data_IF_763064610114
#
_entry.id   IF_763064610114
#
_cell.length_a   1.000
_cell.length_b   1.000
_cell.length_c   1.000
_cell.angle_alpha   90.00
_cell.angle_beta   90.00
_cell.angle_gamma   90.00
#
_symmetry.space_group_name_H-M   'P 1'
#
loop_
_entity.id
_entity.type
_entity.pdbx_description
1 polymer ?
#
# COMPACT_ATOMS: atom_id res chain seq x y z
N UNK A 1 59.26 56.56 -22.07
CA UNK A 1 59.09 57.68 -21.01
C UNK A 1 57.50 58.19 -20.72
N UNK A 2 56.41 58.57 -20.39
CA UNK A 2 56.45 57.41 -19.18
C UNK A 2 55.00 57.49 -18.72
N UNK A 3 54.52 56.24 -18.76
CA UNK A 3 54.07 55.52 -17.52
C UNK A 3 53.57 56.00 -16.07
N UNK A 4 52.49 55.04 -15.47
CA UNK A 4 52.20 54.73 -14.71
C UNK A 4 50.50 54.15 -14.52
N UNK A 5 50.78 52.42 -13.92
CA UNK A 5 50.95 51.91 -13.14
C UNK A 5 50.30 52.08 -11.73
N UNK A 6 49.63 51.86 -10.90
CA UNK A 6 49.54 50.52 -10.22
C UNK A 6 48.36 50.61 -9.35
N UNK A 7 47.90 49.27 -8.83
CA UNK A 7 47.30 48.80 -7.22
C UNK A 7 46.26 48.87 -6.98
N UNK A 8 45.43 47.21 -6.84
CA UNK A 8 44.79 47.08 -5.94
C UNK A 8 45.20 47.63 -4.35
N UNK A 9 43.63 47.12 -3.40
CA UNK A 9 44.43 47.45 -1.68
C UNK A 9 43.41 45.85 -1.90
N UNK A 10 44.32 44.83 -1.23
CA UNK A 10 44.21 43.68 -0.39
C UNK A 10 43.38 44.38 1.00
N UNK A 11 42.78 43.76 1.90
CA UNK A 11 41.48 43.60 3.13
C UNK A 11 42.42 43.82 4.36
N UNK A 12 42.39 44.50 5.38
CA UNK A 12 42.62 43.94 6.84
C UNK A 12 42.07 45.33 7.51
N UNK A 13 42.04 45.23 8.63
CA UNK A 13 41.79 44.03 9.79
C UNK A 13 40.41 44.64 10.95
N UNK A 14 39.57 43.91 11.63
CA UNK A 14 38.94 44.18 12.66
C UNK A 14 39.72 44.37 13.99
N UNK A 15 39.86 46.13 14.39
CA UNK A 15 40.17 46.22 16.00
C UNK A 15 39.39 45.97 16.74
N UNK A 16 39.46 45.52 17.57
CA UNK A 16 39.05 45.79 19.11
C UNK A 16 39.74 46.75 20.07
N UNK A 17 38.74 47.02 20.79
CA UNK A 17 38.91 47.58 22.42
C UNK A 17 37.91 48.48 22.61
N UNK A 18 37.32 49.10 24.03
CA UNK A 18 37.73 48.17 25.35
C UNK A 18 36.98 49.32 26.25
N UNK A 19 36.35 49.19 27.28
CA UNK A 19 36.78 49.05 28.74
C UNK A 19 35.39 49.22 29.40
N UNK A 20 35.82 48.44 30.48
CA UNK A 20 35.84 47.83 32.00
C UNK A 20 35.21 48.98 32.84
N UNK A 21 34.94 48.76 34.64
CA UNK A 21 35.54 47.79 35.27
C UNK A 21 35.23 47.55 36.37
N UNK A 22 35.30 46.45 37.28
CA UNK A 22 35.61 46.54 38.52
C UNK A 22 34.47 46.38 39.69
N UNK A 23 34.31 45.76 40.63
CA UNK A 23 35.09 44.88 41.92
C UNK A 23 34.31 43.98 42.64
N UNK A 24 34.41 42.58 42.66
CA UNK A 24 35.01 41.78 43.82
C UNK A 24 35.15 42.64 45.24
N UNK A 25 34.61 41.14 46.36
CA UNK A 25 35.21 40.64 47.34
C UNK A 25 34.16 40.01 47.88
N UNK A 26 34.61 39.14 48.72
CA UNK A 26 35.41 37.70 49.49
C UNK A 26 34.56 37.19 49.92
N UNK A 27 35.00 35.46 50.10
CA UNK A 27 33.96 35.15 50.88
C UNK A 27 34.31 33.46 50.62
N UNK A 28 35.64 32.90 51.05
CA UNK A 28 36.13 31.60 51.15
C UNK A 28 35.69 30.82 52.31
N UNK A 29 35.14 29.47 52.38
CA UNK A 29 34.84 28.28 52.95
C UNK A 29 34.99 26.90 52.18
N UNK A 30 35.58 26.34 52.87
CA UNK A 30 36.53 25.18 52.15
C UNK A 30 35.93 23.66 52.80
N UNK A 31 35.32 22.72 52.16
CA UNK A 31 35.90 21.28 52.66
C UNK A 31 34.28 20.84 53.21
N UNK A 32 33.57 19.81 52.57
CA UNK A 32 33.47 18.06 52.59
C UNK A 32 32.53 17.83 52.03
N UNK A 33 32.58 17.02 51.18
CA UNK A 33 31.24 15.80 50.63
C UNK A 33 30.22 15.20 51.07
N UNK A 34 29.39 15.49 50.73
CA UNK A 34 27.83 15.31 51.87
C UNK A 34 27.29 14.17 50.71
N UNK A 35 27.20 13.06 50.83
CA UNK A 35 26.79 11.86 50.54
C UNK A 35 25.66 11.54 49.46
N UNK A 36 25.56 10.72 48.18
CA UNK A 36 24.51 10.84 47.76
C UNK A 36 23.83 9.52 48.21
N UNK A 37 22.63 9.91 48.53
CA UNK A 37 21.54 8.94 49.30
C UNK A 37 21.34 7.59 48.19
N UNK A 38 21.29 6.32 48.62
CA UNK A 38 20.79 5.15 47.81
C UNK A 38 19.44 4.98 47.63
N UNK A 39 19.19 4.39 46.82
CA UNK A 39 17.69 3.52 47.01
C UNK A 39 17.76 2.56 47.24
N UNK A 40 16.51 2.33 48.22
CA UNK A 40 15.94 1.36 48.84
C UNK A 40 16.43 -0.21 48.05
N UNK A 41 17.19 -0.76 48.09
CA UNK A 41 16.96 -2.71 47.58
C UNK A 41 15.69 -3.04 48.09
N UNK A 42 15.43 -3.81 46.98
CA UNK A 42 14.39 -5.09 47.56
C UNK A 42 15.17 -5.88 47.95
N UNK A 43 15.28 -6.44 49.02
CA UNK A 43 15.81 -7.72 48.78
C UNK A 43 15.08 -8.97 49.24
N UNK A 44 15.20 -9.95 48.05
CA UNK A 44 15.16 -11.13 47.86
C UNK A 44 15.20 -12.19 48.91
N UNK A 45 14.83 -12.57 49.97
CA UNK A 45 15.35 -13.63 50.52
C UNK A 45 16.01 -15.51 49.52
N UNK A 46 17.06 -15.56 50.48
CA UNK A 46 17.54 -16.75 49.89
C UNK A 46 16.89 -17.77 49.95
N UNK A 47 17.81 -19.24 49.33
CA UNK A 47 16.67 -20.75 49.36
C UNK A 47 17.19 -21.41 50.39
N UNK A 48 15.66 -21.79 50.79
CA UNK A 48 16.06 -22.88 51.69
C UNK A 48 16.88 -24.54 50.95
N UNK A 49 17.61 -24.95 51.50
CA UNK A 49 17.74 -26.45 50.97
C UNK A 49 17.15 -27.72 51.94
N UNK A 50 16.45 -28.24 51.38
CA UNK A 50 16.00 -30.05 51.24
C UNK A 50 15.82 -30.84 52.90
N UNK A 51 14.82 -30.88 53.00
CA UNK A 51 15.03 -32.67 53.20
C UNK A 51 13.46 -33.10 52.66
N UNK A 52 13.32 -34.35 52.08
CA UNK A 52 12.89 -35.22 52.11
C UNK A 52 11.04 -35.57 51.18
N UNK A 53 10.71 -36.05 50.24
CA UNK A 53 9.58 -37.37 49.95
C UNK A 53 8.22 -36.26 49.32
N UNK A 54 7.80 -36.59 48.65
CA UNK A 54 7.72 -37.63 47.77
C UNK A 54 6.92 -37.03 46.18
N UNK A 55 7.22 -38.00 44.97
CA UNK A 55 6.74 -37.56 43.98
C UNK A 55 6.44 -39.03 43.16
N UNK A 56 5.18 -38.80 42.53
CA UNK A 56 4.48 -40.09 41.54
C UNK A 56 4.88 -40.14 40.51
N UNK A 57 4.73 -41.33 39.97
CA UNK A 57 5.97 -41.66 38.64
C UNK A 57 5.21 -40.98 37.16
N UNK A 58 6.22 -40.93 36.17
CA UNK A 58 6.59 -40.81 35.13
C UNK A 58 6.38 -42.19 34.36
N UNK A 59 5.94 -42.43 32.35
CA UNK A 59 5.38 -43.71 32.70
C UNK A 59 6.67 -44.02 31.94
N UNK A 60 6.96 -45.60 31.53
CA UNK A 60 8.30 -45.52 30.73
C UNK A 60 8.54 -45.93 29.70
N UNK A 61 9.62 -45.10 28.80
CA UNK A 61 10.19 -45.56 27.79
C UNK A 61 11.02 -46.78 27.76
N UNK A 62 10.68 -47.85 26.58
CA UNK A 62 11.04 -49.17 26.33
C UNK A 62 12.56 -49.29 25.62
N UNK A 63 13.64 -49.68 26.29
CA UNK A 63 14.44 -49.95 25.77
C UNK A 63 15.06 -51.29 25.21
N UNK A 64 15.73 -51.75 24.16
CA UNK A 64 16.30 -52.73 23.14
C UNK A 64 16.75 -53.95 23.54
N UNK A 65 16.63 -54.75 23.96
CA UNK A 65 17.73 -56.47 23.74
C UNK A 65 17.96 -57.25 22.77
N UNK A 66 18.84 -57.72 22.43
CA UNK A 66 19.10 -58.38 21.67
C UNK A 66 18.85 -59.36 21.32
N UNK A 67 18.56 -61.27 20.88
CA UNK A 67 19.44 -61.66 19.99
C UNK A 67 19.20 -62.55 18.75
N UNK A 68 19.84 -62.59 18.00
CA UNK A 68 20.26 -63.82 16.97
C UNK A 68 19.40 -65.18 16.46
N UNK A 69 19.62 -65.19 15.30
CA UNK A 69 19.74 -66.62 14.31
C UNK A 69 19.96 -66.21 13.13
N UNK A 70 20.39 -66.92 11.81
CA UNK A 70 21.15 -67.02 11.25
C UNK A 70 20.74 -67.54 9.55
N UNK A 71 21.29 -67.99 8.57
CA UNK A 71 20.90 -67.43 6.96
C UNK A 71 20.70 -68.63 6.09
N UNK A 72 21.08 -68.05 4.96
CA UNK A 72 21.77 -67.75 3.89
C UNK A 72 21.45 -66.78 2.63
N UNK A 73 21.73 -66.13 2.37
CA UNK A 73 22.97 -65.56 1.10
C UNK A 73 22.66 -66.19 -0.28
N UNK A 74 22.46 -64.83 -0.88
CA UNK A 74 23.22 -65.20 -2.61
C UNK A 74 24.00 -63.47 -2.72
N UNK A 75 25.35 -63.54 -3.05
CA UNK A 75 26.24 -63.04 -3.60
C UNK A 75 26.18 -61.83 -4.63
N UNK A 76 26.40 -60.75 -5.07
CA UNK A 76 27.78 -60.57 -5.25
C UNK A 76 28.22 -59.03 -5.92
N UNK A 77 29.13 -58.26 -4.77
CA UNK A 77 30.13 -58.02 -5.19
C UNK A 77 30.58 -57.24 -6.84
N UNK A 78 31.04 -56.06 -7.73
CA UNK A 78 32.36 -55.42 -6.50
C UNK A 78 32.64 -54.35 -7.13
N UNK A 79 33.69 -53.64 -6.23
CA UNK A 79 34.80 -52.44 -6.05
C UNK A 79 34.87 -51.70 -7.86
N UNK A 80 35.31 -50.66 -7.01
CA UNK A 80 36.08 -49.41 -7.75
C UNK A 80 37.02 -49.41 -8.64
N UNK A 81 37.26 -48.74 -10.01
CA UNK A 81 39.40 -48.38 -9.28
C UNK A 81 39.31 -46.59 -10.31
N UNK A 82 39.69 -45.82 -9.88
CA UNK A 82 40.47 -44.83 -10.44
C UNK A 82 41.27 -45.19 -11.88
N UNK A 83 41.15 -44.28 -12.30
CA UNK A 83 42.64 -44.22 -13.75
C UNK A 83 42.68 -42.75 -13.99
N UNK A 84 44.17 -42.09 -13.69
CA UNK A 84 44.77 -40.84 -14.12
C UNK A 84 45.47 -41.14 -14.87
N UNK A 85 45.89 -40.74 -16.35
CA UNK A 85 47.07 -40.46 -16.98
C UNK A 85 47.03 -39.55 -18.23
N UNK A 86 47.28 -38.28 -18.34
CA UNK A 86 48.09 -37.91 -19.74
C UNK A 86 47.57 -37.76 -21.03
N UNK A 87 47.53 -36.99 -21.88
CA UNK A 87 47.79 -36.83 -23.49
C UNK A 87 47.17 -35.82 -24.44
N UNK A 88 48.63 -34.72 -23.92
CA UNK A 88 48.48 -33.40 -24.82
C UNK A 88 48.02 -33.63 -26.14
N UNK A 89 47.66 -32.34 -26.65
CA UNK A 89 47.95 -31.61 -27.60
C UNK A 89 46.67 -30.42 -28.48
N UNK A 90 47.92 -29.44 -28.60
CA UNK A 90 47.68 -28.63 -30.05
C UNK A 90 46.14 -28.08 -30.44
N UNK A 91 46.10 -26.80 -30.04
CA UNK A 91 45.76 -25.64 -30.99
C UNK A 91 46.39 -26.11 -32.47
N UNK A 92 45.49 -25.31 -33.74
CA UNK A 92 45.64 -23.79 -34.02
C UNK A 92 44.87 -23.56 -34.81
N UNK A 93 44.57 -22.09 -34.70
CA UNK A 93 44.38 -21.09 -35.69
C UNK A 93 43.09 -20.66 -36.23
N UNK A 94 42.82 -19.77 -36.22
CA UNK A 94 41.53 -18.58 -37.38
C UNK A 94 41.46 -18.92 -38.89
N UNK A 95 40.27 -18.96 -39.03
CA UNK A 95 40.16 -18.33 -40.54
C UNK A 95 38.94 -17.56 -40.61
N UNK A 96 38.83 -16.45 -41.18
CA UNK A 96 38.28 -15.62 -42.04
C UNK A 96 37.58 -16.06 -42.76
N UNK A 97 36.44 -15.75 -43.00
CA UNK A 97 35.97 -15.44 -44.32
C UNK A 97 34.71 -14.06 -44.43
N UNK A 98 35.49 -13.32 -45.38
CA UNK A 98 34.42 -11.96 -45.97
C UNK A 98 33.90 -12.63 -46.82
N UNK A 99 31.95 -12.05 -46.93
CA UNK A 99 32.08 -11.54 -48.55
C UNK A 99 31.35 -10.44 -47.86
N UNK A 100 31.79 -8.70 -48.58
CA UNK A 100 31.23 -8.45 -49.83
C UNK A 100 29.85 -7.67 -49.72
N UNK A 101 29.17 -6.64 -49.40
CA UNK A 101 28.39 -5.79 -49.71
C UNK A 101 27.69 -5.78 -50.97
N UNK A 102 26.63 -5.62 -50.73
CA UNK A 102 26.02 -5.49 -51.69
C UNK A 102 24.48 -4.85 -51.31
N UNK A 103 24.24 -3.69 -51.56
CA UNK A 103 23.17 -2.84 -51.41
C UNK A 103 21.75 -2.66 -52.53
N UNK A 104 20.77 -3.06 -51.91
CA UNK A 104 19.68 -2.65 -52.75
C UNK A 104 18.37 -2.71 -51.79
N UNK A 105 17.74 -1.43 -51.52
CA UNK A 105 16.06 -1.15 -50.99
C UNK A 105 16.04 0.40 -51.86
N UNK A 106 15.05 0.59 -51.93
CA UNK A 106 13.64 0.03 -51.75
C UNK A 106 12.51 0.25 -52.65
N UNK A 107 11.31 -0.30 -52.78
CA UNK A 107 9.85 -0.25 -53.27
C UNK A 107 8.84 -0.72 -52.28
N UNK A 108 8.03 0.46 -52.34
CA UNK A 108 6.82 0.31 -51.58
C UNK A 108 5.27 -0.31 -52.04
N UNK A 109 4.56 -1.03 -51.28
CA UNK A 109 2.94 -0.97 -52.02
C UNK A 109 2.33 -0.84 -50.70
N UNK A 110 1.79 0.32 -51.10
CA UNK A 110 0.45 0.63 -49.97
C UNK A 110 -0.31 -0.64 -50.13
N UNK A 111 -1.13 -0.81 -49.15
CA UNK A 111 -2.46 -1.57 -49.06
C UNK A 111 -3.18 -1.16 -47.37
N UNK A 112 -3.89 -0.44 -47.99
CA UNK A 112 -5.28 0.42 -47.26
C UNK A 112 -6.15 -0.64 -46.82
N UNK A 113 -6.63 -1.16 -46.11
CA UNK A 113 -8.39 -2.34 -45.48
C UNK A 113 -9.10 -1.19 -44.67
N UNK A 114 -9.56 -0.32 -44.92
CA UNK A 114 -10.59 0.57 -44.09
C UNK A 114 -11.72 -0.44 -43.29
N UNK A 115 -11.97 -0.67 -42.15
CA UNK A 115 -13.27 -1.48 -41.66
C UNK A 115 -13.66 -0.45 -41.06
N UNK A 116 -15.38 -0.09 -41.49
CA UNK A 116 -15.89 0.96 -41.03
C UNK A 116 -16.91 0.08 -40.33
N UNK A 117 -16.76 0.87 -38.65
CA UNK A 117 -17.94 0.21 -38.04
C UNK A 117 -18.69 1.28 -37.75
N UNK A 118 -19.96 0.78 -38.03
CA UNK A 118 -21.31 1.78 -37.76
C UNK A 118 -21.37 2.03 -36.54
N UNK A 119 -21.98 3.21 -36.06
CA UNK A 119 -22.58 3.80 -34.19
C UNK A 119 -24.00 2.64 -34.36
N UNK A 120 -24.20 2.53 -33.06
CA UNK A 120 -25.33 2.06 -32.53
C UNK A 120 -25.49 3.33 -30.83
N UNK A 121 -26.77 3.96 -30.47
CA UNK A 121 -26.63 4.48 -29.89
C UNK A 121 -27.25 3.49 -28.85
N UNK A 122 -27.27 3.89 -27.56
CA UNK A 122 -27.98 3.81 -26.23
C UNK A 122 -27.30 3.03 -24.96
N UNK A 123 -27.01 3.75 -24.19
CA UNK A 123 -26.98 3.76 -22.63
C UNK A 123 -26.82 5.01 -21.46
N UNK A 124 -27.76 5.20 -20.76
CA UNK A 124 -27.75 6.04 -19.74
C UNK A 124 -26.55 6.67 -19.40
N UNK A 125 -26.35 7.92 -18.39
CA UNK A 125 -25.27 7.99 -17.60
C UNK A 125 -24.80 6.84 -16.82
N UNK A 126 -23.98 6.18 -17.30
CA UNK A 126 -23.26 5.18 -16.48
C UNK A 126 -21.64 6.10 -16.76
N UNK A 127 -21.50 6.03 -15.51
CA UNK A 127 -20.39 6.60 -15.08
C UNK A 127 -18.67 5.61 -16.17
N UNK A 128 -18.30 6.67 -16.82
CA UNK A 128 -17.55 5.56 -18.03
C UNK A 128 -16.52 4.78 -17.68
N UNK A 129 -16.32 3.71 -17.30
CA UNK A 129 -15.24 2.53 -16.98
C UNK A 129 -14.02 2.74 -18.33
N UNK A 130 -12.79 3.08 -18.02
CA UNK A 130 -11.87 3.25 -18.70
C UNK A 130 -11.63 2.03 -18.35
N UNK A 131 -10.92 1.28 -19.93
CA UNK A 131 -10.79 -0.23 -20.14
C UNK A 131 -9.51 0.22 -20.72
N UNK A 132 -8.28 -0.09 -20.32
CA UNK A 132 -7.10 -0.29 -21.58
C UNK A 132 -5.94 -1.59 -21.60
N UNK A 133 -5.28 -1.80 -22.76
CA UNK A 133 -4.54 -2.99 -22.52
C UNK A 133 -3.12 -2.65 -21.95
N UNK A 134 -3.02 -3.37 -20.90
CA UNK A 134 -1.69 -2.83 -20.46
C UNK A 134 -0.36 -3.88 -21.62
N UNK A 135 0.68 -3.68 -21.25
CA UNK A 135 1.98 -4.48 -21.85
C UNK A 135 1.59 -6.10 -21.78
N UNK A 136 1.90 -6.94 -22.68
CA UNK A 136 1.46 -8.34 -22.82
C UNK A 136 0.49 -8.81 -22.48
N UNK A 137 -0.80 -7.45 -23.38
CA UNK A 137 -1.80 -7.89 -23.90
C UNK A 137 -2.98 -8.24 -22.87
N UNK A 138 -2.60 -7.83 -21.92
CA UNK A 138 -3.24 -7.94 -20.72
C UNK A 138 -4.17 -6.84 -20.60
N UNK A 139 -5.40 -7.32 -20.33
CA UNK A 139 -6.53 -6.46 -20.10
C UNK A 139 -6.95 -5.75 -18.43
N UNK A 140 -6.66 -4.26 -18.69
CA UNK A 140 -7.44 -4.03 -17.53
C UNK A 140 -8.64 -2.89 -17.79
N UNK A 141 -9.19 -2.96 -16.42
CA UNK A 141 -10.19 -1.88 -16.22
C UNK A 141 -10.32 -1.16 -15.18
N UNK A 142 -10.41 0.05 -15.00
CA UNK A 142 -10.40 0.77 -13.66
C UNK A 142 -11.89 0.49 -13.07
N UNK A 143 -11.68 0.62 -11.43
CA UNK A 143 -12.95 0.71 -10.69
C UNK A 143 -13.29 2.28 -10.64
N UNK A 144 -14.99 2.40 -10.87
CA UNK A 144 -15.30 3.48 -10.69
C UNK A 144 -14.55 4.38 -9.34
N UNK A 145 -15.06 5.43 -9.53
CA UNK A 145 -14.37 6.82 -8.29
C UNK A 145 -15.35 6.43 -7.31
N UNK A 146 -14.89 6.52 -5.89
CA UNK A 146 -16.56 5.59 -5.18
C UNK A 146 -15.41 6.48 -3.73
N UNK A 147 -16.49 6.74 -3.16
CA UNK A 147 -15.76 7.06 -1.26
C UNK A 147 -16.40 5.77 -0.19
N UNK A 148 -15.59 4.96 -0.11
CA UNK A 148 -16.34 3.58 0.61
C UNK A 148 -15.68 3.77 1.97
N UNK A 149 -16.82 3.37 2.84
CA UNK A 149 -16.57 3.21 4.31
C UNK A 149 -16.13 1.53 4.69
N UNK A 150 -15.18 1.57 5.54
CA UNK A 150 -14.27 0.47 6.48
C UNK A 150 -14.94 -0.10 7.87
N UNK A 151 -15.33 -0.93 8.31
CA UNK A 151 -15.20 -1.33 10.04
C UNK A 151 -14.05 -1.90 9.86
N UNK A 152 -12.92 -1.10 11.01
CA UNK A 152 -12.04 -1.20 11.16
C UNK A 152 -11.86 -2.37 12.37
N UNK A 153 -11.21 -3.64 12.56
CA UNK A 153 -10.83 -4.30 13.47
C UNK A 153 -9.12 -4.64 13.82
N UNK A 154 -8.89 -4.64 14.67
CA UNK A 154 -7.56 -4.99 15.14
C UNK A 154 -7.24 -6.11 16.57
N UNK A 155 -7.09 -7.14 15.86
CA UNK A 155 -6.88 -8.30 16.51
C UNK A 155 -8.35 -9.19 16.81
N UNK A 156 -9.36 -8.33 16.44
CA UNK A 156 -10.65 -9.06 16.16
C UNK A 156 -11.67 -8.00 16.93
N UNK A 157 -10.55 -6.89 17.67
CA UNK A 157 -11.69 -5.53 18.39
C UNK A 157 -12.21 -5.05 17.56
N UNK A 158 -13.11 -4.21 17.37
CA UNK A 158 -13.58 -3.25 16.04
C UNK A 158 -12.98 -2.01 17.13
N UNK A 159 -12.76 -0.85 16.05
CA UNK A 159 -12.42 0.44 15.58
C UNK A 159 -12.99 1.17 15.23
N UNK A 160 -13.62 2.60 15.18
CA UNK A 160 -13.55 3.58 14.72
C UNK A 160 -13.97 3.38 13.20
N UNK A 161 -14.81 3.22 11.96
CA UNK A 161 -14.77 2.80 11.39
C UNK A 161 -13.65 3.68 10.53
N UNK A 162 -12.72 3.14 9.02
CA UNK A 162 -11.74 3.92 8.31
C UNK A 162 -13.14 3.87 7.31
N UNK A 163 -11.75 4.89 6.22
CA UNK A 163 -12.40 5.44 4.75
C UNK A 163 -11.52 4.90 3.38
N UNK A 164 -12.27 4.58 2.46
CA UNK A 164 -11.05 4.30 1.17
C UNK A 164 -11.88 5.68 0.33
N UNK A 165 -11.15 6.47 -0.22
CA UNK A 165 -11.57 7.52 -1.31
C UNK A 165 -10.23 7.08 -2.49
N UNK A 166 -11.02 6.80 -3.46
CA UNK A 166 -10.80 6.13 -4.85
C UNK A 166 -10.90 7.00 -5.86
N UNK A 167 -10.18 8.08 -6.68
CA UNK A 167 -10.61 8.91 -7.42
C UNK A 167 -9.74 8.47 -8.82
N UNK A 168 -10.52 8.79 -10.20
CA UNK A 168 -9.48 8.35 -11.75
C UNK A 168 -10.26 9.16 -12.16
N UNK A 169 -9.38 9.75 -13.48
CA UNK A 169 -9.91 10.71 -14.52
C UNK A 169 -10.16 10.19 -15.65
N UNK A 170 -9.02 8.30 -15.27
CA UNK A 170 -8.64 7.36 -16.53
C UNK A 170 -7.30 7.50 -17.14
N UNK A 171 -6.47 8.84 -16.59
CA UNK A 171 -5.07 9.22 -17.02
C UNK A 171 -4.41 9.63 -15.74
N UNK A 172 -4.96 9.79 -14.53
CA UNK A 172 -4.42 9.41 -13.05
C UNK A 172 -5.40 9.45 -11.93
N UNK A 173 -5.12 9.07 -11.01
CA UNK A 173 -5.49 8.45 -10.03
C UNK A 173 -5.16 9.19 -8.52
N UNK A 174 -5.89 9.11 -7.55
CA UNK A 174 -5.60 9.05 -6.12
C UNK A 174 -6.24 8.11 -5.29
N UNK A 175 -5.37 7.79 -4.27
CA UNK A 175 -6.19 6.31 -3.85
C UNK A 175 -5.54 7.33 -2.02
N UNK A 176 -6.93 7.51 -0.99
CA UNK A 176 -6.23 7.36 0.09
C UNK A 176 -7.26 6.43 1.34
N UNK A 177 -6.25 5.98 1.97
CA UNK A 177 -7.06 5.19 3.16
C UNK A 177 -6.84 5.82 4.58
N UNK A 178 -7.83 6.15 4.91
CA UNK A 178 -7.54 6.62 6.49
C UNK A 178 -8.36 5.88 7.28
N UNK A 179 -7.47 5.27 8.18
CA UNK A 179 -7.60 4.16 9.66
C UNK A 179 -7.70 4.83 10.87
N UNK A 180 -8.60 5.64 11.55
CA UNK A 180 -8.88 5.94 12.95
C UNK A 180 -8.52 4.88 13.77
N UNK A 181 -7.13 5.13 14.78
CA UNK A 181 -7.00 4.04 16.10
C UNK A 181 -7.20 5.11 17.26
N UNK A 182 -7.63 4.28 18.17
CA UNK A 182 -7.92 5.17 19.72
C UNK A 182 -6.71 5.37 20.07
N UNK A 183 -6.41 6.40 20.94
CA UNK A 183 -5.14 6.82 21.71
C UNK A 183 -3.58 6.66 20.52
N UNK A 184 -3.62 6.09 19.36
CA UNK A 184 -2.34 6.21 18.19
C UNK A 184 -2.83 7.43 17.54
N UNK A 185 -3.75 8.19 17.03
CA UNK A 185 -4.71 8.62 15.73
C UNK A 185 -4.75 8.09 14.65
N UNK A 186 -4.99 8.79 13.67
CA UNK A 186 -5.21 8.10 12.56
C UNK A 186 -4.21 7.59 11.72
N UNK A 187 -4.28 6.37 10.98
CA UNK A 187 -3.30 6.42 9.93
C UNK A 187 -4.28 6.68 8.43
N UNK A 188 -2.95 7.22 8.18
CA UNK A 188 -3.33 7.78 6.76
C UNK A 188 -2.60 7.04 5.26
N UNK A 189 -2.88 6.78 4.09
CA UNK A 189 -2.00 6.28 3.35
C UNK A 189 -2.39 7.34 2.17
N UNK A 190 -1.79 7.41 1.11
CA UNK A 190 -2.26 8.40 0.38
C UNK A 190 -1.29 7.29 -1.02
N UNK A 191 -1.73 7.34 -2.19
CA UNK A 191 -1.03 6.72 -3.39
C UNK A 191 -1.85 7.35 -4.63
N UNK A 192 -0.71 8.20 -5.31
CA UNK A 192 -1.26 9.11 -5.89
C UNK A 192 0.00 9.01 -7.84
N UNK A 193 -0.83 8.79 -8.74
CA UNK A 193 0.13 8.89 -9.74
C UNK A 193 -0.79 8.83 -11.07
N UNK A 194 -0.57 8.21 -12.09
CA UNK A 194 -1.05 8.43 -13.63
C UNK A 194 -1.41 7.16 -14.16
N UNK A 195 -1.84 6.26 -15.54
CA UNK A 195 -2.43 5.34 -15.53
C UNK A 195 -1.55 5.06 -17.13
N UNK A 196 -0.57 4.10 -17.02
CA UNK A 196 0.16 3.87 -18.24
C UNK A 196 0.07 2.78 -18.85
N UNK A 197 0.62 2.24 -19.57
CA UNK A 197 -0.04 0.66 -20.37
C UNK A 197 0.63 -0.25 -19.21
N UNK A 198 1.02 -0.49 -18.07
CA UNK A 198 0.98 -1.63 -17.17
C UNK A 198 0.25 -0.89 -16.24
N UNK A 199 -1.03 -0.07 -15.71
CA UNK A 199 -2.11 -0.07 -15.39
C UNK A 199 -1.96 1.72 -14.60
N UNK A 200 -2.03 1.26 -13.02
CA UNK A 200 -1.64 2.44 -11.83
C UNK A 200 -0.04 1.92 -12.35
N UNK A 201 0.39 3.64 -12.49
CA UNK A 201 1.80 3.65 -12.23
C UNK A 201 2.04 4.97 -11.13
N UNK A 202 2.03 4.59 -9.60
CA UNK A 202 2.41 5.32 -8.78
C UNK A 202 3.31 6.27 -9.07
N UNK A 203 3.21 7.65 -8.54
CA UNK A 203 4.18 8.43 -8.42
C UNK A 203 4.92 9.40 -6.99
N UNK A 204 3.86 8.89 -6.55
CA UNK A 204 3.84 9.18 -4.90
C UNK A 204 2.84 8.12 -3.95
N UNK A 205 3.69 7.90 -2.71
CA UNK A 205 3.27 7.39 -2.21
C UNK A 205 3.53 7.79 -0.47
N UNK A 206 2.43 8.38 0.05
CA UNK A 206 2.46 8.99 1.20
C UNK A 206 1.82 7.89 2.68
N UNK A 207 2.89 8.05 3.57
CA UNK A 207 2.28 7.18 5.29
C UNK A 207 2.20 8.02 6.46
N UNK A 208 1.06 8.03 6.90
CA UNK A 208 1.44 8.82 8.09
C UNK A 208 0.44 7.80 9.61
N UNK A 209 1.66 7.43 10.21
CA UNK A 209 1.32 6.77 11.43
C UNK A 209 0.57 7.81 12.67
N UNK A 210 -0.62 7.47 12.70
CA UNK A 210 -1.04 8.41 13.94
C UNK A 210 -0.30 9.81 13.68
N UNK A 211 -0.05 10.48 14.94
CA UNK A 211 0.38 11.52 15.51
C UNK A 211 2.43 11.12 14.89
N UNK A 212 2.47 10.66 14.37
CA UNK A 212 3.76 10.56 13.93
C UNK A 212 4.11 11.27 12.51
N UNK A 213 5.56 11.21 11.84
CA UNK A 213 5.76 12.46 11.32
C UNK A 213 5.33 11.22 9.73
N UNK A 214 5.37 11.93 8.97
CA UNK A 214 5.58 11.29 7.15
C UNK A 214 6.44 10.84 6.58
N UNK A 215 5.94 9.65 6.14
CA UNK A 215 7.18 8.75 5.33
C UNK A 215 6.34 8.81 3.88
N UNK A 216 7.33 8.94 3.25
CA UNK A 216 6.69 9.64 1.83
C UNK A 216 8.40 8.85 0.63
N UNK A 217 7.69 7.97 -0.48
CA UNK A 217 7.92 7.02 -1.26
C UNK A 217 7.91 8.07 -2.73
N UNK A 218 8.88 8.11 -3.40
CA UNK A 218 9.22 8.82 -4.44
C UNK A 218 9.38 7.92 -5.99
N UNK A 219 8.63 7.94 -6.78
CA UNK A 219 8.44 7.15 -7.94
C UNK A 219 9.07 8.16 -9.12
N UNK A 220 10.65 7.81 -9.34
CA UNK A 220 11.26 8.35 -10.29
C UNK A 220 11.35 7.91 -11.73
N UNK A 221 9.98 8.05 -12.57
CA UNK A 221 9.89 6.88 -13.73
C UNK A 221 10.51 7.64 -15.35
N UNK A 222 10.85 8.80 -15.00
CA UNK A 222 10.91 9.94 -16.22
C UNK A 222 12.00 10.48 -16.27
N UNK A 223 12.94 9.48 -15.87
CA UNK A 223 14.46 10.21 -15.81
C UNK A 223 15.09 10.14 -17.35
N UNK A 224 15.23 11.60 -17.77
CA UNK A 224 15.56 11.65 -19.08
C UNK A 224 17.45 10.92 -19.24
N UNK A 225 17.67 10.69 -18.66
CA UNK A 225 19.07 10.45 -18.41
C UNK A 225 19.28 9.16 -17.23
N UNK A 226 18.75 8.46 -16.83
CA UNK A 226 19.06 7.27 -15.48
C UNK A 226 18.25 6.29 -15.99
N UNK A 227 18.35 5.09 -14.86
CA UNK A 227 17.29 3.91 -14.65
C UNK A 227 16.54 4.57 -13.99
N UNK A 228 14.87 3.96 -14.29
CA UNK A 228 13.73 4.76 -13.23
C UNK A 228 14.13 3.75 -11.98
N UNK A 229 13.97 4.62 -10.89
CA UNK A 229 14.15 4.32 -9.59
C UNK A 229 13.20 4.69 -8.39
N UNK A 230 13.50 4.64 -7.11
CA UNK A 230 12.10 4.99 -6.03
C UNK A 230 13.41 5.15 -5.21
N UNK A 231 12.86 6.35 -4.63
CA UNK A 231 13.74 7.00 -3.19
C UNK A 231 12.68 7.25 -2.19
N UNK A 232 13.17 7.13 -0.83
CA UNK A 232 12.71 6.86 0.43
C UNK A 232 12.70 8.01 1.58
N UNK A 233 11.97 8.53 2.01
CA UNK A 233 12.35 9.64 3.45
C UNK A 233 13.18 9.32 4.73
N UNK A 234 12.36 7.81 4.72
CA UNK A 234 12.60 7.06 5.99
C UNK A 234 14.27 6.11 5.95
N UNK A 235 14.51 6.17 4.09
CA UNK A 235 15.74 5.23 4.17
C UNK A 235 16.49 6.24 3.07
N UNK A 236 18.19 6.00 3.30
CA UNK A 236 18.59 6.68 1.95
C UNK A 236 19.36 5.75 0.92
N UNK A 237 17.98 5.03 1.03
CA UNK A 237 18.22 4.02 -0.14
C UNK A 237 17.79 4.44 -1.34
N UNK A 238 18.02 3.57 -2.74
CA UNK A 238 17.03 3.67 -3.84
C UNK A 238 17.30 2.27 -4.42
N UNK A 239 15.55 2.36 -4.62
CA UNK A 239 15.21 1.00 -5.44
C UNK A 239 15.22 1.36 -7.03
N UNK A 240 15.72 0.13 -7.71
CA UNK A 240 15.51 0.05 -9.18
C UNK A 240 13.98 -0.37 -9.54
N UNK A 241 13.29 0.65 -10.59
CA UNK A 241 12.00 1.08 -10.60
C UNK A 241 11.31 -0.12 -11.81
N UNK A 242 10.77 -1.30 -11.56
CA UNK A 242 10.65 -2.47 -13.23
C UNK A 242 9.03 -1.63 -13.41
N UNK A 243 8.79 -1.66 -15.14
CA UNK A 243 7.66 -1.64 -15.10
C UNK A 243 6.42 -2.37 -14.00
N UNK A 244 5.54 -1.32 -14.22
CA UNK A 244 4.24 -2.18 -13.26
C UNK A 244 4.37 -2.17 -11.69
N UNK A 245 5.41 -1.53 -11.36
CA UNK A 245 5.81 -1.35 -9.54
C UNK A 245 4.98 -0.54 -9.58
N UNK A 246 4.46 -1.42 -7.94
CA UNK A 246 3.23 -0.71 -7.69
C UNK A 246 3.82 0.25 -5.77
N UNK A 247 3.28 0.95 -4.94
CA UNK A 247 2.70 0.62 -3.54
C UNK A 247 2.09 -0.16 -3.07
N UNK A 248 2.36 -0.48 -1.92
CA UNK A 248 1.18 -1.26 -0.83
C UNK A 248 0.08 -1.29 -1.28
N UNK A 249 -0.46 -0.06 -1.54
CA UNK A 249 -1.87 0.04 -1.47
C UNK A 249 -2.39 -0.18 -2.84
N UNK A 250 -1.72 1.08 -3.97
CA UNK A 250 -2.23 0.95 -4.97
C UNK A 250 -2.29 -0.46 -6.02
N UNK A 251 -1.29 -1.28 -5.08
CA UNK A 251 -1.08 -2.77 -5.90
C UNK A 251 -2.86 -3.76 -5.93
N UNK A 252 -3.29 -3.13 -4.43
CA UNK A 252 -4.56 -3.72 -4.61
C UNK A 252 -5.70 -3.44 -5.58
N UNK A 253 -5.78 -2.20 -5.77
CA UNK A 253 -6.68 -0.98 -6.99
C UNK A 253 -5.91 -1.23 -8.30
N UNK A 254 -4.78 -1.86 -8.74
CA UNK A 254 -4.23 -2.33 -9.85
C UNK A 254 -4.94 -3.65 -9.95
N UNK A 255 -4.55 -4.70 -8.68
CA UNK A 255 -5.21 -6.35 -8.83
C UNK A 255 -6.88 -6.15 -9.44
N UNK A 256 -7.48 -5.00 -8.52
CA UNK A 256 -9.38 -5.01 -8.64
C UNK A 256 -9.24 -4.77 -10.36
N UNK A 257 -8.29 -3.80 -11.07
CA UNK A 257 -8.37 -3.39 -12.22
C UNK A 257 -8.21 -4.21 -12.77
N UNK A 258 -6.99 -5.60 -12.97
CA UNK A 258 -7.35 -6.65 -13.83
C UNK A 258 -7.93 -7.44 -13.72
N UNK A 259 -8.32 -7.61 -12.65
CA UNK A 259 -9.15 -9.26 -12.00
C UNK A 259 -10.98 -8.30 -12.64
N UNK A 260 -10.65 -7.12 -13.09
CA UNK A 260 -12.10 -6.67 -13.54
C UNK A 260 -11.88 -6.99 -15.09
N UNK A 261 -10.92 -6.13 -15.50
CA UNK A 261 -10.70 -6.29 -17.06
C UNK A 261 -10.77 -7.69 -17.70
N UNK A 262 -10.30 -8.88 -16.89
CA UNK A 262 -10.55 -9.85 -17.48
C UNK A 262 -10.99 -10.97 -16.42
N UNK A 263 -11.80 -10.97 -15.35
CA UNK A 263 -12.43 -12.07 -14.35
C UNK A 263 -12.03 -13.48 -14.59
N UNK A 264 -12.24 -14.31 -16.00
CA UNK A 264 -11.88 -15.68 -16.22
C UNK A 264 -10.54 -16.10 -15.97
N UNK A 265 -9.70 -15.11 -15.86
CA UNK A 265 -8.37 -15.34 -16.04
C UNK A 265 -7.95 -15.65 -14.68
N UNK A 266 -8.51 -15.19 -13.47
CA UNK A 266 -8.01 -15.68 -12.41
C UNK A 266 -8.91 -16.81 -11.54
N UNK A 267 -8.42 -17.80 -11.77
CA UNK A 267 -9.16 -19.09 -11.49
C UNK A 267 -8.40 -19.62 -9.97
N UNK A 268 -8.95 -20.16 -9.11
CA UNK A 268 -7.52 -21.19 -7.96
C UNK A 268 -6.68 -20.94 -8.55
N UNK A 269 -5.42 -21.15 -7.76
CA UNK A 269 -3.77 -21.11 -7.84
C UNK A 269 -3.38 -20.57 -8.82
N UNK A 270 -3.88 -19.36 -9.80
CA UNK A 270 -3.49 -18.58 -10.61
C UNK A 270 -2.52 -17.30 -9.94
N UNK A 271 -1.15 -17.30 -10.14
CA UNK A 271 -0.25 -16.35 -9.35
C UNK A 271 -0.36 -15.55 -10.19
N UNK A 272 -0.16 -13.85 -9.63
CA UNK A 272 0.58 -12.95 -9.96
C UNK A 272 1.44 -12.29 -9.29
N UNK A 273 2.58 -11.60 -10.04
CA UNK A 273 3.68 -11.16 -9.42
C UNK A 273 3.25 -9.56 -9.38
N UNK A 274 3.84 -8.58 -8.21
CA UNK A 274 3.49 -7.49 -8.25
C UNK A 274 4.85 -7.04 -7.27
N UNK A 275 5.59 -6.00 -8.38
CA UNK A 275 6.91 -5.29 -7.38
C UNK A 275 5.88 -4.23 -6.70
N UNK A 276 6.59 -4.01 -5.18
CA UNK A 276 5.50 -3.49 -4.25
C UNK A 276 6.98 -2.84 -3.42
N UNK A 277 6.92 -1.22 -3.58
CA UNK A 277 7.37 -0.31 -2.69
C UNK A 277 6.81 -0.28 -1.16
N UNK A 278 7.69 -0.32 -0.18
CA UNK A 278 7.04 0.33 1.52
C UNK A 278 7.27 1.39 1.46
N UNK A 279 7.53 1.72 2.24
CA UNK A 279 8.59 2.90 2.97
C UNK A 279 9.95 3.35 3.14
N UNK A 280 10.58 2.35 2.96
CA UNK A 280 12.20 2.00 2.95
C UNK A 280 12.68 1.05 1.88
N UNK A 281 11.74 -0.15 1.37
CA UNK A 281 12.29 -1.10 0.44
C UNK A 281 11.21 -1.50 -0.95
N UNK A 282 11.80 -2.14 -1.26
CA UNK A 282 10.55 -3.01 -2.68
C UNK A 282 11.01 -4.38 -2.85
N UNK A 283 9.77 -4.90 -2.73
CA UNK A 283 9.55 -6.74 -2.92
C UNK A 283 8.57 -7.21 -3.72
N UNK A 284 9.11 -7.99 -4.64
CA UNK A 284 7.69 -8.96 -5.35
C UNK A 284 6.86 -9.50 -4.60
N UNK A 285 5.60 -8.98 -4.73
CA UNK A 285 4.74 -10.27 -3.97
C UNK A 285 4.12 -10.82 -4.99
N UNK A 286 3.70 -12.55 -4.52
CA UNK A 286 3.19 -13.22 -4.99
C UNK A 286 1.77 -13.63 -4.75
N UNK A 287 0.73 -12.76 -5.33
CA UNK A 287 -0.79 -13.14 -4.99
C UNK A 287 -1.23 -13.91 -5.75
N UNK A 288 -2.31 -14.69 -5.05
CA UNK A 288 -2.50 -16.16 -5.79
C UNK A 288 -3.87 -15.86 -5.78
N UNK A 289 -4.86 -16.75 -6.83
CA UNK A 289 -6.51 -16.53 -6.37
C UNK A 289 -6.74 -17.44 -5.70
N UNK A 290 -7.21 -17.75 -4.25
CA UNK A 290 -7.45 -18.62 -3.49
C UNK A 290 -8.84 -19.08 -3.78
N UNK A 291 -9.96 -18.51 -4.17
CA UNK A 291 -11.11 -18.94 -5.34
C UNK A 291 -12.62 -18.11 -4.33
N UNK A 292 -13.55 -18.26 -5.09
CA UNK A 292 -14.97 -17.73 -4.88
C UNK A 292 -15.47 -18.14 -3.00
N UNK A 293 -15.90 -16.90 -2.34
CA UNK A 293 -16.11 -16.93 -0.91
C UNK A 293 -17.05 -16.38 -0.95
N UNK A 294 -17.91 -16.37 -0.27
CA UNK A 294 -19.03 -15.25 0.82
C UNK A 294 -18.55 -14.81 1.70
N UNK A 295 -18.63 -13.22 2.36
CA UNK A 295 -17.98 -12.24 3.04
C UNK A 295 -18.87 -11.81 3.53
N UNK A 296 -19.00 -11.58 4.73
CA UNK A 296 -19.75 -10.74 5.66
C UNK A 296 -19.68 -9.62 6.19
N UNK A 297 -20.23 -8.52 5.49
CA UNK A 297 -20.32 -7.33 5.69
C UNK A 297 -21.61 -6.55 6.40
N UNK A 298 -20.83 -5.20 6.53
CA UNK A 298 -22.19 -4.42 7.81
C UNK A 298 -23.35 -4.05 6.56
N UNK A 299 -22.98 -4.44 5.40
CA UNK A 299 -24.11 -4.57 3.83
C UNK A 299 -24.94 -5.46 3.93
N UNK A 300 -24.51 -6.97 4.54
CA UNK A 300 -25.14 -8.12 4.65
C UNK A 300 -23.54 -8.98 3.82
N UNK A 301 -24.28 -10.46 3.65
CA UNK A 301 -23.24 -11.69 2.42
C UNK A 301 -23.25 -11.18 1.20
N UNK A 302 -21.90 -10.99 0.80
CA UNK A 302 -21.35 -10.64 -0.50
C UNK A 302 -20.84 -11.42 -0.99
N UNK A 303 -20.81 -12.10 -2.31
CA UNK A 303 -19.82 -13.09 -3.03
C UNK A 303 -18.32 -12.18 -2.93
N UNK A 304 -17.52 -12.91 -2.94
CA UNK A 304 -16.19 -12.14 -3.72
C UNK A 304 -15.45 -13.20 -4.09
N UNK A 305 -14.15 -12.41 -4.65
CA UNK A 305 -12.69 -13.46 -4.70
C UNK A 305 -11.95 -13.30 -4.12
N UNK A 306 -11.34 -13.81 -3.06
CA UNK A 306 -9.85 -14.39 -2.38
C UNK A 306 -8.93 -14.65 -2.91
N UNK A 307 -8.14 -13.22 -3.08
CA UNK A 307 -6.32 -13.55 -3.07
C UNK A 307 -5.85 -13.57 -1.99
N UNK A 308 -4.48 -14.18 -1.43
CA UNK A 308 -4.04 -14.23 -0.81
C UNK A 308 -1.95 -13.64 -1.25
N UNK A 309 -1.47 -13.18 -0.89
CA UNK A 309 0.28 -13.04 -0.60
C UNK A 309 0.52 -14.42 -0.73
N UNK A 310 1.40 -15.19 -0.63
CA UNK A 310 2.03 -16.05 -0.97
C UNK A 310 3.38 -15.94 -0.11
N UNK A 311 3.95 -16.37 0.85
CA UNK A 311 5.45 -16.55 1.37
C UNK A 311 6.09 -16.74 0.55
N UNK A 312 7.45 -15.50 0.53
CA UNK A 312 8.41 -15.71 -0.52
C UNK A 312 9.37 -16.75 0.04
N UNK A 313 9.69 -17.07 1.34
CA UNK A 313 10.66 -18.08 1.85
C UNK A 313 10.56 -18.51 3.05
N UNK A 314 11.16 -19.39 3.48
CA UNK A 314 10.93 -19.95 4.77
C UNK A 314 10.97 -18.76 5.77
N UNK A 315 10.16 -18.73 6.74
CA UNK A 315 9.63 -17.70 7.81
C UNK A 315 8.91 -16.62 7.46
N UNK A 316 8.79 -16.87 6.13
CA UNK A 316 7.96 -14.91 5.51
C UNK A 316 6.35 -15.46 6.26
N UNK A 317 6.05 -14.95 7.65
CA UNK A 317 5.08 -15.16 8.37
C UNK A 317 4.33 -13.81 8.23
N UNK A 318 4.04 -12.73 7.10
CA UNK A 318 3.24 -11.73 6.94
C UNK A 318 2.53 -12.11 5.89
N UNK A 319 0.96 -12.19 6.45
CA UNK A 319 0.04 -12.76 5.65
C UNK A 319 -0.47 -11.15 5.23
N UNK A 320 -1.05 -11.60 4.13
CA UNK A 320 -2.16 -10.15 3.08
C UNK A 320 -3.13 -11.15 2.75
N UNK A 321 -4.34 -11.05 2.99
CA UNK A 321 -5.76 -11.53 2.07
C UNK A 321 -6.76 -10.46 1.93
N UNK A 322 -6.54 -10.31 0.56
CA UNK A 322 -7.93 -9.69 0.36
C UNK A 322 -9.18 -10.20 -0.68
N UNK A 323 -10.23 -9.54 -0.15
CA UNK A 323 -11.59 -10.25 -1.31
C UNK A 323 -12.08 -8.77 -1.94
N UNK A 324 -12.15 -8.91 -3.45
CA UNK A 324 -12.77 -8.23 -4.36
C UNK A 324 -14.26 -9.02 -4.92
N UNK A 325 -15.55 -7.82 -4.52
CA UNK A 325 -17.05 -8.37 -5.27
C UNK A 325 -16.78 -7.90 -6.47
N UNK A 326 -17.23 -8.61 -7.53
CA UNK A 326 -17.67 -8.74 -8.45
C UNK A 326 -18.91 -7.40 -8.75
N UNK A 327 -20.01 -7.38 -7.75
CA UNK A 327 -20.61 -6.40 -7.37
C UNK A 327 -20.69 -4.83 -7.08
N UNK A 328 -19.31 -4.77 -6.74
CA UNK A 328 -18.86 -3.61 -6.12
C UNK A 328 -17.99 -3.49 -7.24
N UNK A 329 -17.70 -3.73 -8.51
CA UNK A 329 -17.14 -3.53 -9.79
C UNK A 329 -15.31 -3.22 -8.99
N UNK A 330 -15.51 -4.86 -8.53
CA UNK A 330 -14.23 -5.59 -8.24
C UNK A 330 -13.93 -4.61 -7.50
N UNK A 331 -14.23 -4.05 -6.51
CA UNK A 331 -13.66 -3.16 -5.14
C UNK A 331 -12.98 -4.21 -4.15
N UNK A 332 -12.15 -4.31 -3.37
CA UNK A 332 -12.02 -4.78 -1.87
C UNK A 332 -12.77 -4.36 -1.09
N UNK A 333 -13.75 -5.70 -0.76
CA UNK A 333 -14.74 -5.91 0.28
C UNK A 333 -14.11 -5.96 1.84
N UNK A 334 -13.15 -6.90 1.92
CA UNK A 334 -12.31 -7.24 2.78
C UNK A 334 -10.59 -7.14 2.53
N UNK A 335 -9.91 -6.93 3.57
CA UNK A 335 -8.85 -6.96 4.04
C UNK A 335 -8.03 -7.01 4.81
N UNK A 336 -6.81 -8.25 5.40
CA UNK A 336 -6.77 -8.51 6.64
C UNK A 336 -5.24 -8.82 6.06
N UNK A 337 -4.25 -7.98 7.24
CA UNK A 337 -3.14 -7.99 6.87
C UNK A 337 -2.79 -8.59 8.87
N UNK A 338 -1.85 -9.93 8.68
CA UNK A 338 -1.16 -10.57 9.89
C UNK A 338 -0.13 -10.38 9.51
N UNK A 339 0.56 -9.81 10.46
CA UNK A 339 2.27 -9.49 11.11
C UNK A 339 2.51 -10.23 11.38
N UNK A 340 4.08 -10.73 11.32
CA UNK A 340 5.19 -11.62 11.97
C UNK A 340 4.61 -11.57 13.36
N UNK A 341 4.35 -11.08 14.13
CA UNK A 341 3.92 -11.11 15.56
C UNK A 341 2.48 -11.76 15.83
N UNK A 342 1.86 -11.89 14.70
CA UNK A 342 0.70 -12.21 14.85
C UNK A 342 -0.60 -11.26 14.80
N UNK A 343 -0.31 -9.91 14.76
CA UNK A 343 -1.31 -8.83 15.17
C UNK A 343 -2.11 -8.59 13.85
N UNK A 344 -3.29 -8.64 13.91
CA UNK A 344 -4.13 -8.73 12.74
C UNK A 344 -5.06 -7.61 12.16
N UNK A 345 -4.76 -6.58 10.98
CA UNK A 345 -5.41 -5.85 11.24
C UNK A 345 -6.47 -5.68 10.00
N UNK A 346 -7.91 -5.95 9.69
CA UNK A 346 -9.12 -5.76 9.15
C UNK A 346 -9.56 -5.30 8.83
N UNK A 347 -10.09 -4.71 7.37
CA UNK A 347 -11.06 -3.91 7.03
C UNK A 347 -11.82 -4.56 6.26
N UNK A 348 -13.59 -3.89 6.71
CA UNK A 348 -14.70 -4.76 6.38
C UNK A 348 -15.78 -3.66 5.46
N UNK A 349 -16.16 -3.65 4.10
CA UNK A 349 -16.69 -3.00 3.74
C UNK A 349 -17.76 -2.39 4.51
N UNK A 350 -18.38 -1.40 4.91
CA UNK A 350 -19.64 -0.87 5.74
C UNK A 350 -20.77 -0.31 4.31
N UNK A 351 -19.93 -0.07 3.52
CA UNK A 351 -21.00 0.99 2.59
C UNK A 351 -20.52 2.16 1.65
N UNK A 352 -20.90 2.33 0.93
CA UNK A 352 -20.51 3.82 -0.02
C UNK A 352 -20.86 5.01 0.53
N UNK A 353 -20.14 5.65 0.28
CA UNK A 353 -20.39 7.22 0.79
C UNK A 353 -20.92 7.92 -0.50
N UNK A 354 -22.00 8.38 -0.22
CA UNK A 354 -22.80 9.37 -1.38
C UNK A 354 -21.73 10.45 -1.69
N UNK A 355 -21.48 10.50 -3.04
CA UNK A 355 -20.69 11.95 -3.32
C UNK A 355 -21.76 13.19 -3.79
N UNK A 356 -22.32 14.00 -2.72
CA UNK A 356 -23.05 14.45 -2.87
C UNK A 356 -22.83 15.60 -3.79
N UNK A 357 -22.62 14.68 -5.17
CA UNK A 357 -22.67 16.00 -6.05
C UNK A 357 -23.81 16.16 -7.07
N UNK A 358 -25.09 17.03 -6.12
CA UNK A 358 -26.05 17.16 -6.85
C UNK A 358 -26.12 18.88 -6.28
N UNK A 359 -25.23 19.70 -6.95
CA UNK A 359 -25.55 20.92 -7.03
C UNK A 359 -27.45 21.12 -7.73
N UNK A 360 -27.90 21.92 -6.95
CA UNK A 360 -29.53 21.57 -7.36
C UNK A 360 -29.71 22.67 -8.46
N UNK A 361 -29.85 21.65 -9.16
CA UNK A 361 -29.89 22.45 -10.58
C UNK A 361 -31.07 23.59 -10.37
N UNK A 362 -31.09 25.11 -9.73
CA UNK A 362 -32.11 25.80 -10.25
C UNK A 362 -32.91 26.31 -11.41
N UNK A 363 -33.42 25.44 -11.45
CA UNK A 363 -34.90 25.24 -12.82
C UNK A 363 -35.46 26.77 -12.76
N UNK A 364 -34.58 27.59 -13.26
CA UNK A 364 -35.23 28.91 -13.20
C UNK A 364 -35.91 28.72 -14.70
N UNK A 365 -37.08 28.14 -14.71
CA UNK A 365 -38.42 27.75 -15.58
C UNK A 365 -38.66 29.34 -15.71
N UNK A 366 -38.21 30.47 -16.61
CA UNK A 366 -38.87 31.81 -16.61
C UNK A 366 -39.80 31.32 -17.86
N UNK A 367 -40.92 31.09 -17.51
CA UNK A 367 -42.54 30.73 -18.48
C UNK A 367 -42.85 32.74 -18.13
N UNK A 368 -43.15 32.99 -19.25
CA UNK A 368 -44.04 34.19 -19.48
C UNK A 368 -45.46 33.68 -19.21
N UNK A 369 -46.38 34.22 -18.88
CA UNK A 369 -47.72 34.58 -19.14
C UNK A 369 -48.47 35.64 -18.70
N UNK A 370 -47.76 36.72 -19.50
CA UNK A 370 -48.96 38.28 -19.98
C UNK A 370 -50.12 37.47 -20.04
N UNK A 371 -51.32 37.87 -19.20
CA UNK A 371 -52.72 38.14 -19.77
C UNK A 371 -53.40 38.76 -18.51
N UNK A 372 -53.89 40.41 -18.45
CA UNK A 372 -55.16 41.03 -17.88
C UNK A 372 -55.46 40.81 -16.78
N UNK A 373 -55.44 42.13 -15.93
CA UNK A 373 -56.12 43.10 -15.88
C UNK A 373 -57.58 42.55 -15.50
N UNK A 374 -57.80 43.31 -14.09
CA UNK A 374 -58.87 43.85 -13.11
C UNK A 374 -60.06 43.24 -12.28
N UNK A 375 -59.91 43.58 -11.00
CA UNK A 375 -60.81 43.49 -10.13
C UNK A 375 -60.13 42.88 -8.73
N UNK A 376 -60.15 43.16 -7.44
CA UNK A 376 -60.56 44.58 -6.82
C UNK A 376 -60.13 44.08 -5.36
N UNK A 377 -59.67 45.28 -4.99
CA UNK A 377 -60.21 45.74 -3.48
C UNK A 377 -59.68 44.42 -2.04
N UNK A 378 -58.85 45.52 -1.39
CA UNK A 378 -58.61 44.84 -0.17
C UNK A 378 -58.70 44.48 1.07
N UNK A 379 -57.38 43.92 1.48
CA UNK A 379 -57.45 43.53 2.95
C UNK A 379 -57.86 44.21 4.05
N UNK A 380 -58.39 43.57 5.12
CA UNK A 380 -57.95 43.37 6.20
C UNK A 380 -58.19 42.28 7.07
N UNK A 381 -57.21 41.52 7.89
CA UNK A 381 -57.29 40.71 9.31
C UNK A 381 -58.16 40.49 9.70
N UNK A 382 -58.86 39.74 10.38
CA UNK A 382 -58.86 40.36 12.06
C UNK A 382 -58.76 38.98 13.08
N UNK A 383 -58.30 39.66 14.15
CA UNK A 383 -57.81 39.05 15.75
C UNK A 383 -58.73 38.14 16.33
N UNK A 384 -58.07 37.30 17.19
CA UNK A 384 -58.61 36.94 18.46
C UNK A 384 -59.39 37.45 18.84
N UNK A 385 -60.71 36.49 19.85
CA UNK A 385 -61.16 36.44 21.30
C UNK A 385 -61.79 34.73 22.17
N UNK A 386 -61.36 34.68 23.17
CA UNK A 386 -61.83 34.18 24.44
C UNK A 386 -62.91 33.02 24.13
N UNK A 387 -63.21 31.89 24.65
CA UNK A 387 -63.36 32.14 26.22
C UNK A 387 -63.11 30.92 26.61
N UNK A 388 -62.80 30.32 27.94
CA UNK A 388 -63.12 29.53 29.16
C UNK A 388 -63.53 27.99 28.72
N UNK A 389 -62.72 27.01 29.57
CA UNK A 389 -62.93 25.92 30.44
C UNK A 389 -63.95 25.74 31.71
N UNK A 390 -64.62 24.87 31.97
CA UNK A 390 -64.65 23.69 33.19
C UNK A 390 -64.60 22.45 33.27
N UNK A 391 -63.85 22.26 34.20
CA UNK A 391 -63.77 20.87 34.79
C UNK A 391 -64.37 19.05 34.58
N UNK A 392 -63.88 18.39 35.16
CA UNK A 392 -64.04 17.14 34.54
C UNK A 392 -65.35 16.20 35.28
N UNK A 393 -65.13 15.05 34.92
CA UNK A 393 -65.81 13.46 35.37
C UNK A 393 -65.42 12.44 34.75
N UNK A 394 -64.43 11.15 34.90
CA UNK A 394 -65.24 10.25 34.44
C UNK A 394 -64.35 9.24 35.76
N UNK A 395 -65.15 8.19 35.57
CA UNK A 395 -65.31 7.51 36.47
C UNK A 395 -64.32 6.12 36.84
#
# INVERSE_FOLDING_TARGET
MPAHASATPEPSPPRSARHAASASERGTRESAPIARAKPPAHTTPPPSDTEAQTAPPAPPTRASDAAATTPPNIDTADAADRSTTDGSSAAPAATTPQPTADASSPASATASLGASAASDAGAGPGVAAHAANAHDGEKFSLPPSSELRYDSFYNGVQNPSGTIHWTTDGTTYQMIVSIPLPFVGTYSYISEGRIDAFGLSPLRYTEQHGRRGTDVTTFDRDENDGKPHASFTRAASSVDLPPGAQDRFSMFMQLSSLVRGNPTRYTPGVTRQFFVLDNDSGETWPIETVGDEVVRTSQGFVPARHFTRLPRREGDRRKIDVWLAQSLGWLPIRFVQTEPDGTQIELRFAGSIAHDDAAPTRDGNMGDASRDDTHGTSAPSPSSHDNATPEPAHR
#
